data_IF_883077860265
#
_entry.id   IF_883077860265
#
_cell.length_a   1.000
_cell.length_b   1.000
_cell.length_c   1.000
_cell.angle_alpha   90.00
_cell.angle_beta   90.00
_cell.angle_gamma   90.00
#
_symmetry.space_group_name_H-M   'P 1'
#
loop_
_entity.id
_entity.type
_entity.pdbx_description
1 polymer ?
#
# COMPACT_ATOMS: atom_id res chain seq x y z
N UNK A 1 14.93 -2.38 -11.78
CA UNK A 1 13.47 -3.88 -11.88
C UNK A 1 13.85 -4.34 -13.16
N UNK A 2 13.84 -3.66 -14.77
CA UNK A 2 13.90 -4.33 -15.78
C UNK A 2 15.22 -5.57 -16.03
N UNK A 3 16.49 -5.21 -15.26
CA UNK A 3 17.14 -5.71 -15.20
C UNK A 3 17.33 -7.48 -14.51
N UNK A 4 16.53 -6.88 -12.97
CA UNK A 4 16.10 -8.28 -12.25
C UNK A 4 15.10 -8.99 -12.70
N UNK A 5 14.55 -8.71 -13.79
CA UNK A 5 13.56 -9.36 -14.78
C UNK A 5 14.35 -10.30 -15.25
N UNK A 6 15.40 -10.25 -15.95
CA UNK A 6 16.39 -10.42 -16.85
C UNK A 6 17.10 -11.63 -16.91
N UNK A 7 16.91 -11.70 -14.97
CA UNK A 7 18.01 -12.69 -14.82
C UNK A 7 17.18 -14.05 -14.25
N UNK A 8 15.70 -13.63 -13.64
CA UNK A 8 14.79 -14.89 -13.79
C UNK A 8 14.20 -15.30 -15.13
N UNK A 9 14.42 -15.04 -16.36
CA UNK A 9 13.95 -15.78 -17.42
C UNK A 9 14.78 -16.44 -17.97
N UNK A 10 15.85 -16.73 -17.67
CA UNK A 10 17.17 -17.84 -17.98
C UNK A 10 16.64 -19.01 -17.04
N UNK A 11 15.93 -18.98 -15.84
CA UNK A 11 15.31 -20.26 -15.22
C UNK A 11 14.38 -20.62 -15.44
N UNK A 12 13.53 -20.22 -16.10
CA UNK A 12 12.07 -20.55 -16.45
C UNK A 12 11.94 -21.76 -17.66
N UNK A 13 11.27 -22.85 -17.23
CA UNK A 13 10.99 -23.57 -18.03
C UNK A 13 9.13 -23.91 -18.39
N UNK A 14 8.34 -22.85 -18.84
CA UNK A 14 6.72 -22.71 -18.42
C UNK A 14 6.58 -24.43 -19.67
N UNK A 15 5.70 -24.68 -18.98
CA UNK A 15 4.76 -25.80 -20.04
C UNK A 15 3.94 -24.83 -20.70
N UNK A 16 2.92 -25.84 -21.69
CA UNK A 16 2.67 -25.11 -22.61
C UNK A 16 1.48 -23.80 -22.46
N UNK A 17 0.70 -24.25 -21.07
CA UNK A 17 -0.09 -23.13 -20.23
C UNK A 17 0.45 -21.76 -20.09
N UNK A 18 1.73 -21.80 -19.64
CA UNK A 18 2.46 -21.23 -19.14
C UNK A 18 3.16 -20.38 -20.06
N UNK A 19 3.71 -21.14 -21.64
CA UNK A 19 3.91 -20.35 -22.11
C UNK A 19 3.00 -19.59 -23.05
N UNK A 20 1.29 -19.95 -23.17
CA UNK A 20 0.57 -18.92 -23.72
C UNK A 20 0.58 -17.64 -22.51
N UNK A 21 0.54 -18.17 -21.39
CA UNK A 21 0.20 -16.99 -20.72
C UNK A 21 1.12 -16.05 -20.45
N UNK A 22 2.50 -16.37 -20.26
CA UNK A 22 3.82 -15.60 -20.82
C UNK A 22 3.48 -14.76 -21.98
N UNK A 23 3.20 -15.37 -22.99
CA UNK A 23 3.33 -14.12 -24.25
C UNK A 23 2.47 -13.24 -24.17
N UNK A 24 1.12 -13.31 -23.28
CA UNK A 24 0.05 -12.48 -22.83
C UNK A 24 0.78 -10.74 -22.06
N UNK A 25 1.78 -11.33 -21.01
CA UNK A 25 2.01 -10.67 -20.21
C UNK A 25 3.55 -10.13 -20.47
N UNK A 26 4.33 -10.76 -21.67
CA UNK A 26 4.97 -10.06 -22.52
C UNK A 26 4.52 -8.51 -22.99
N UNK A 27 3.44 -9.08 -23.63
CA UNK A 27 2.85 -7.99 -24.66
C UNK A 27 2.17 -6.40 -23.68
N UNK A 28 2.11 -6.37 -22.36
CA UNK A 28 1.60 -5.69 -21.15
C UNK A 28 2.81 -5.34 -20.26
N UNK A 29 3.83 -6.11 -20.44
CA UNK A 29 5.03 -5.40 -19.25
C UNK A 29 5.49 -4.42 -19.43
N UNK A 30 5.23 -3.33 -19.73
CA UNK A 30 5.56 -2.16 -19.48
C UNK A 30 4.10 -1.06 -19.12
N UNK A 31 2.90 -1.89 -19.11
CA UNK A 31 1.41 -1.26 -18.47
C UNK A 31 1.33 -1.31 -17.01
N UNK A 32 2.18 -1.53 -16.21
CA UNK A 32 2.45 -1.25 -14.63
C UNK A 32 1.71 -2.96 -13.69
N UNK A 33 1.71 -2.83 -12.11
CA UNK A 33 2.02 -4.32 -11.80
C UNK A 33 0.75 -4.54 -11.77
N UNK A 34 -0.65 -3.54 -11.17
CA UNK A 34 -1.57 -3.64 -11.42
C UNK A 34 -2.52 -4.28 -12.77
N UNK A 35 -1.48 -4.30 -13.75
CA UNK A 35 -2.41 -5.03 -15.15
C UNK A 35 -1.37 -6.05 -15.48
N UNK A 36 -0.56 -6.48 -15.05
CA UNK A 36 0.42 -8.10 -15.15
C UNK A 36 -0.68 -8.83 -14.01
N UNK A 37 -0.96 -8.37 -13.11
CA UNK A 37 -2.06 -9.51 -11.85
C UNK A 37 -3.40 -9.22 -12.76
N UNK A 38 -4.16 -8.53 -12.75
CA UNK A 38 -5.46 -8.10 -13.38
C UNK A 38 -5.43 -9.55 -14.52
N UNK A 39 -4.43 -9.43 -15.08
CA UNK A 39 -3.69 -10.51 -16.54
C UNK A 39 -4.31 -11.92 -16.04
N UNK A 40 -2.72 -11.77 -15.21
CA UNK A 40 -2.99 -13.39 -14.33
C UNK A 40 -4.23 -13.79 -13.91
N UNK A 41 -5.55 -12.98 -13.13
CA UNK A 41 -6.14 -13.67 -12.75
C UNK A 41 -7.77 -13.79 -13.91
N UNK A 42 -7.69 -12.41 -14.74
CA UNK A 42 -8.32 -13.27 -16.12
C UNK A 42 -8.04 -14.27 -16.35
N UNK A 43 -6.65 -14.78 -16.38
CA UNK A 43 -6.15 -15.91 -17.31
C UNK A 43 -6.92 -17.00 -16.89
N UNK A 44 -6.83 -16.59 -15.36
CA UNK A 44 -6.80 -18.33 -14.42
C UNK A 44 -8.10 -18.62 -14.74
N UNK A 45 -9.20 -17.50 -14.11
CA UNK A 45 -10.78 -17.48 -14.03
C UNK A 45 -11.13 -17.78 -16.23
N UNK A 46 -10.59 -17.29 -16.85
CA UNK A 46 -11.07 -17.72 -18.15
C UNK A 46 -10.81 -19.04 -18.89
N UNK A 47 -9.57 -19.50 -18.84
CA UNK A 47 -8.82 -20.50 -19.33
C UNK A 47 -8.52 -21.36 -18.87
N UNK A 48 -8.37 -21.39 -17.35
CA UNK A 48 -8.15 -22.71 -16.53
C UNK A 48 -9.66 -22.73 -15.59
N UNK A 49 -10.53 -22.07 -15.37
CA UNK A 49 -11.79 -22.12 -15.16
C UNK A 49 -12.19 -22.40 -13.72
N UNK A 50 -10.60 -21.60 -12.87
CA UNK A 50 -10.92 -21.39 -11.65
C UNK A 50 -11.32 -19.97 -11.07
N UNK A 51 -11.98 -19.94 -9.97
CA UNK A 51 -12.43 -19.03 -9.21
C UNK A 51 -12.32 -18.29 -8.26
N UNK A 52 -11.53 -16.71 -8.65
CA UNK A 52 -10.66 -16.27 -7.62
C UNK A 52 -11.19 -15.72 -6.37
N UNK A 53 -10.94 -15.86 -5.86
CA UNK A 53 -11.92 -15.25 -4.33
C UNK A 53 -10.42 -14.33 -3.44
N UNK A 54 -11.16 -12.89 -2.17
CA UNK A 54 -10.38 -12.28 -1.60
C UNK A 54 -10.22 -12.93 -0.68
N UNK A 55 -8.58 -12.34 -0.40
CA UNK A 55 -7.67 -12.82 0.82
C UNK A 55 -8.70 -12.41 2.05
N UNK A 56 -9.34 -11.28 1.70
CA UNK A 56 -10.13 -10.59 2.85
C UNK A 56 -10.64 -10.92 3.65
N UNK A 57 -11.45 -11.98 2.74
CA UNK A 57 -12.60 -12.89 3.24
C UNK A 57 -12.02 -14.06 4.49
N UNK A 58 -10.97 -13.95 4.24
CA UNK A 58 -10.31 -15.52 5.24
C UNK A 58 -9.22 -14.31 6.56
N UNK A 59 -9.09 -13.30 6.41
CA UNK A 59 -8.24 -12.52 7.06
C UNK A 59 -8.98 -11.22 7.76
N UNK A 60 -10.53 -11.54 8.06
CA UNK A 60 -11.03 -10.61 8.63
C UNK A 60 -10.74 -9.81 9.80
N UNK A 61 -9.73 -10.75 10.65
CA UNK A 61 -8.91 -10.62 12.13
C UNK A 61 -8.27 -9.17 11.67
N UNK A 62 -7.24 -9.01 10.85
CA UNK A 62 -6.25 -8.51 10.25
C UNK A 62 -6.82 -7.22 9.36
N UNK A 63 -7.86 -7.24 9.06
CA UNK A 63 -8.24 -6.07 8.59
C UNK A 63 -8.46 -5.05 9.35
N UNK A 64 -8.32 -3.74 8.42
CA UNK A 64 -8.79 -2.34 8.67
C UNK A 64 -10.02 -2.07 9.25
N UNK A 65 -10.50 -1.78 10.12
CA UNK A 65 -11.80 -1.26 10.60
C UNK A 65 -12.03 0.31 10.23
N UNK A 66 -12.85 0.47 10.42
CA UNK A 66 -13.62 2.04 10.31
C UNK A 66 -13.16 2.59 12.19
N UNK A 67 -12.95 3.79 11.86
CA UNK A 67 -12.16 4.64 12.92
C UNK A 67 -11.11 3.93 13.86
N UNK A 68 -10.80 5.07 14.86
CA UNK A 68 -9.41 4.87 15.60
C UNK A 68 -9.39 3.58 16.36
N UNK A 69 -8.12 2.96 16.27
CA UNK A 69 -7.55 1.57 16.86
C UNK A 69 -7.11 1.72 17.87
N UNK A 70 -6.51 2.97 18.33
CA UNK A 70 -5.31 3.78 19.34
C UNK A 70 -5.53 4.72 20.48
N UNK A 71 -5.39 4.46 21.10
CA UNK A 71 -5.36 5.91 22.49
C UNK A 71 -5.27 6.98 21.82
N UNK A 72 -4.36 7.22 21.21
CA UNK A 72 -4.05 8.36 20.34
C UNK A 72 -4.96 9.06 19.10
N UNK A 73 -5.20 10.19 20.01
CA UNK A 73 -7.02 10.39 18.77
C UNK A 73 -5.95 11.17 17.71
N UNK A 74 -6.79 11.32 16.27
CA UNK A 74 -6.63 12.29 15.57
C UNK A 74 -7.16 13.67 15.54
N UNK A 75 -6.08 14.62 15.69
CA UNK A 75 -6.46 16.35 15.29
C UNK A 75 -7.42 16.66 14.20
N UNK A 76 -8.11 17.45 14.70
CA UNK A 76 -8.78 18.46 13.49
C UNK A 76 -7.85 18.62 12.62
N UNK A 77 -6.88 19.41 12.90
CA UNK A 77 -6.25 19.50 11.56
C UNK A 77 -5.77 18.40 10.60
N UNK A 78 -5.12 17.11 11.07
CA UNK A 78 -4.94 15.84 10.54
C UNK A 78 -6.44 15.74 9.07
N UNK A 79 -7.73 16.12 10.40
CA UNK A 79 -9.51 15.55 9.55
C UNK A 79 -9.31 16.33 8.51
N UNK A 80 -8.94 17.46 8.68
CA UNK A 80 -9.17 18.73 6.89
C UNK A 80 -7.85 18.08 5.66
N UNK A 81 -6.57 17.59 6.27
CA UNK A 81 -5.75 17.10 5.55
C UNK A 81 -6.20 15.92 4.78
N UNK A 82 -7.03 15.09 5.32
CA UNK A 82 -7.60 13.67 4.70
C UNK A 82 -7.64 13.86 3.29
N UNK A 83 -8.89 14.68 2.71
CA UNK A 83 -9.21 15.09 1.41
C UNK A 83 -8.14 14.84 0.69
N UNK A 84 -7.03 16.21 0.81
CA UNK A 84 -5.73 16.40 0.18
C UNK A 84 -4.87 14.89 -0.39
N UNK A 85 -4.74 14.15 1.09
CA UNK A 85 -4.10 12.90 1.28
C UNK A 85 -4.94 11.98 -0.06
N UNK A 86 -5.97 11.78 0.23
CA UNK A 86 -6.65 11.11 -0.66
C UNK A 86 -6.41 11.19 -2.24
N UNK A 87 -7.28 12.12 -2.35
CA UNK A 87 -7.00 13.06 -4.14
C UNK A 87 -5.49 12.41 -4.56
N UNK A 88 -4.57 12.75 -3.62
CA UNK A 88 -3.28 13.17 -4.02
C UNK A 88 -3.02 10.94 -4.09
N UNK A 89 -3.07 10.53 -3.36
CA UNK A 89 -3.36 8.77 -3.08
C UNK A 89 -4.02 8.29 -4.30
N UNK A 90 -5.27 8.70 -4.95
CA UNK A 90 -5.57 8.00 -5.93
C UNK A 90 -5.69 8.79 -7.49
N UNK A 91 -4.49 9.89 -7.35
CA UNK A 91 -3.82 10.43 -8.61
C UNK A 91 -2.81 9.79 -8.79
N UNK A 92 -1.82 9.01 -7.62
CA UNK A 92 -0.64 8.64 -8.64
C UNK A 92 -0.79 7.14 -8.33
N UNK A 93 -1.77 6.43 -7.51
CA UNK A 93 -2.62 5.26 -7.97
C UNK A 93 -3.21 4.96 -9.58
N UNK A 94 -3.82 5.60 -9.57
CA UNK A 94 -4.11 5.78 -11.30
C UNK A 94 -3.17 5.35 -12.70
N UNK A 95 -1.88 6.39 -12.25
CA UNK A 95 -0.60 6.27 -12.84
C UNK A 95 0.16 5.11 -12.81
N UNK A 96 -0.16 4.17 -11.36
CA UNK A 96 0.10 3.22 -11.17
C UNK A 96 1.53 3.16 -10.55
N UNK A 97 1.65 4.42 -10.01
CA UNK A 97 3.38 4.73 -9.13
C UNK A 97 3.19 4.45 -7.52
N UNK A 98 2.38 4.51 -7.05
CA UNK A 98 2.20 4.49 -5.74
C UNK A 98 0.90 4.22 -5.17
N UNK A 99 0.65 4.28 -3.71
CA UNK A 99 -0.78 4.14 -3.16
C UNK A 99 -0.47 4.83 -1.68
N UNK A 100 0.83 5.32 -1.13
CA UNK A 100 0.68 6.40 -0.10
C UNK A 100 1.32 7.85 -0.29
N UNK A 101 0.91 8.38 0.81
CA UNK A 101 1.72 10.13 0.77
C UNK A 101 1.88 10.40 2.19
N UNK A 102 2.68 11.30 2.29
CA UNK A 102 3.07 11.82 3.54
C UNK A 102 2.56 13.23 3.31
N UNK A 103 1.54 13.38 4.46
CA UNK A 103 0.76 15.15 4.67
C UNK A 103 0.76 15.34 6.25
N UNK A 104 1.16 16.99 5.86
CA UNK A 104 1.08 17.97 7.08
C UNK A 104 0.98 19.13 7.40
N UNK A 105 0.64 20.12 8.21
CA UNK A 105 0.10 21.00 7.89
C UNK A 105 -0.37 21.46 6.61
N UNK A 106 -1.40 20.56 5.97
CA UNK A 106 -2.01 20.94 4.42
C UNK A 106 -1.40 20.85 3.52
N UNK A 107 0.03 20.44 3.47
CA UNK A 107 0.98 20.13 2.51
C UNK A 107 1.38 18.70 2.23
N UNK A 108 1.36 18.40 0.48
CA UNK A 108 1.87 17.03 0.61
C UNK A 108 3.89 17.40 1.11
N UNK A 109 3.81 16.53 1.61
CA UNK A 109 5.27 16.30 1.57
C UNK A 109 6.02 15.63 0.81
N UNK A 110 5.69 14.23 0.63
CA UNK A 110 5.81 13.06 -0.08
C UNK A 110 5.07 12.14 -0.36
N UNK A 111 5.13 11.40 -1.77
CA UNK A 111 4.75 10.47 -2.12
C UNK A 111 5.31 9.24 -2.29
N UNK A 112 4.43 8.15 -2.32
CA UNK A 112 5.08 6.63 -2.91
C UNK A 112 5.32 6.97 -4.50
N UNK A 113 6.23 6.51 -4.55
CA UNK A 113 6.64 6.24 -6.45
C UNK A 113 7.44 4.83 -6.35
N UNK A 114 7.36 3.98 -7.37
CA UNK A 114 7.58 2.21 -7.99
C UNK A 114 8.95 1.94 -6.89
N UNK A 115 9.29 2.31 -6.03
CA UNK A 115 10.22 2.21 -5.22
C UNK A 115 9.66 1.60 -3.84
N UNK A 116 8.46 2.14 -3.73
CA UNK A 116 7.97 1.69 -2.66
C UNK A 116 7.31 2.46 -0.95
N UNK A 117 6.63 1.75 -0.33
CA UNK A 117 6.41 2.83 0.66
C UNK A 117 7.85 3.25 1.39
N UNK A 118 8.18 1.93 1.87
CA UNK A 118 9.44 1.96 2.81
C UNK A 118 10.46 2.93 2.40
N UNK A 119 11.32 2.74 0.85
CA UNK A 119 11.95 3.69 0.17
C UNK A 119 11.48 5.14 0.43
N UNK A 120 10.09 5.41 0.46
CA UNK A 120 9.28 7.18 0.34
C UNK A 120 9.67 7.26 2.13
N UNK A 121 9.35 6.63 3.14
CA UNK A 121 9.76 6.54 4.54
C UNK A 121 11.28 7.07 4.57
N UNK A 122 12.15 6.08 4.17
CA UNK A 122 13.68 6.34 4.09
C UNK A 122 14.25 7.86 3.44
N UNK A 123 13.77 8.08 2.59
CA UNK A 123 13.96 9.23 1.90
C UNK A 123 13.44 10.67 2.30
N UNK A 124 12.45 10.43 3.02
CA UNK A 124 11.46 11.59 4.11
C UNK A 124 12.50 11.68 5.11
N UNK A 125 13.00 10.57 6.43
CA UNK A 125 13.87 10.41 7.25
C UNK A 125 15.62 10.93 7.15
N UNK A 126 15.61 10.44 6.04
CA UNK A 126 17.52 11.12 5.17
C UNK A 126 17.62 12.46 4.98
N UNK A 127 16.08 12.92 4.02
CA UNK A 127 16.12 14.58 3.79
C UNK A 127 15.51 15.45 5.22
N UNK A 128 15.78 14.85 6.41
CA UNK A 128 15.52 15.44 7.98
C UNK A 128 13.72 16.63 7.53
N UNK A 129 12.99 16.46 6.94
CA UNK A 129 11.92 17.21 6.40
C UNK A 129 11.13 17.44 7.47
N UNK A 130 12.06 18.75 8.37
CA UNK A 130 11.28 19.26 9.25
C UNK A 130 9.62 19.13 9.23
N UNK A 131 9.67 20.10 7.78
CA UNK A 131 8.43 20.03 7.59
C UNK A 131 7.22 18.46 7.38
N UNK A 132 7.66 17.32 7.45
CA UNK A 132 7.20 16.06 7.87
C UNK A 132 6.59 16.10 9.00
N UNK A 133 7.25 16.60 10.38
CA UNK A 133 6.68 16.62 11.76
C UNK A 133 5.17 17.16 11.94
N UNK A 134 4.43 16.34 12.85
CA UNK A 134 3.07 16.59 12.96
C UNK A 134 1.81 16.04 11.79
N UNK A 135 2.26 15.57 11.41
CA UNK A 135 1.43 14.71 10.11
C UNK A 135 1.15 13.46 10.15
N UNK A 136 0.73 13.10 8.75
CA UNK A 136 0.28 11.40 9.50
C UNK A 136 1.13 11.40 7.59
N UNK A 137 1.02 9.32 7.59
CA UNK A 137 1.17 8.59 6.74
C UNK A 137 -0.25 8.40 6.27
N UNK A 138 -0.80 8.05 4.74
CA UNK A 138 -2.20 7.36 4.06
C UNK A 138 -1.73 6.57 3.45
N UNK A 139 -1.90 5.37 3.48
CA UNK A 139 -1.99 4.41 2.46
C UNK A 139 -3.54 3.92 2.38
N UNK A 140 -3.94 3.97 1.31
CA UNK A 140 -4.78 3.80 0.17
C UNK A 140 -5.13 2.59 -0.71
N UNK A 141 -5.97 2.12 -1.24
CA UNK A 141 -6.10 1.12 -2.30
C UNK A 141 -5.82 1.36 -3.37
N UNK A 142 -5.20 1.38 -4.52
CA UNK A 142 -4.82 1.83 -5.63
C UNK A 142 -6.29 2.24 -6.49
N UNK A 143 -6.63 2.56 -7.63
CA UNK A 143 -8.33 2.65 -8.16
C UNK A 143 -7.86 1.36 -8.70
N UNK A 144 -7.04 1.18 -9.55
CA UNK A 144 -6.50 0.13 -10.40
C UNK A 144 -5.98 -0.94 -10.13
N UNK A 145 -5.90 -1.18 -8.89
CA UNK A 145 -5.55 -3.11 -8.29
C UNK A 145 -6.91 -3.97 -8.08
N UNK A 146 -7.08 -4.69 -7.94
CA UNK A 146 -8.03 -5.93 -7.67
C UNK A 146 -8.21 -6.02 -6.44
N UNK A 147 -8.87 -6.01 -5.35
CA UNK A 147 -8.51 -5.95 -3.74
C UNK A 147 -8.79 -7.15 -3.67
N UNK A 148 -9.28 -8.21 -4.62
CA UNK A 148 -9.11 -9.47 -3.82
C UNK A 148 -7.61 -10.44 -3.89
N UNK A 149 -6.89 -9.95 -4.46
CA UNK A 149 -5.75 -10.24 -4.73
C UNK A 149 -4.44 -9.65 -3.61
N UNK A 150 -4.44 -8.30 -3.43
CA UNK A 150 -3.44 -7.32 -3.48
C UNK A 150 -3.79 -5.97 -2.56
N UNK A 151 -3.83 -6.19 -1.28
CA UNK A 151 -4.50 -4.48 -0.55
C UNK A 151 -3.43 -4.73 0.21
N UNK A 152 -3.38 -3.16 0.52
CA UNK A 152 -1.92 -2.46 1.14
C UNK A 152 -2.00 -3.15 2.58
N UNK A 153 -1.00 -3.42 2.54
CA UNK A 153 -0.27 -3.90 3.66
C UNK A 153 0.74 -2.98 4.39
N UNK A 154 0.29 -3.15 6.16
CA UNK A 154 0.95 -2.28 7.09
C UNK A 154 1.61 -3.00 7.82
N UNK A 155 2.81 -3.06 8.29
CA UNK A 155 2.91 -3.88 9.24
C UNK A 155 3.88 -2.85 11.38
N UNK A 156 4.45 -3.09 11.83
CA UNK A 156 5.10 -3.02 12.70
C UNK A 156 6.10 -2.09 12.45
N UNK A 157 7.29 -2.34 11.27
CA UNK A 157 8.34 -1.67 11.00
C UNK A 157 7.63 -0.47 9.68
N UNK A 158 6.01 -0.12 9.26
CA UNK A 158 6.30 1.32 9.15
C UNK A 158 5.76 1.77 9.99
N UNK A 159 5.18 1.59 11.30
CA UNK A 159 5.37 2.25 12.45
C UNK A 159 6.23 3.09 13.41
N UNK A 160 7.28 2.38 13.09
CA UNK A 160 8.87 2.42 13.37
C UNK A 160 9.34 3.31 12.58
N UNK A 161 9.02 3.52 11.58
CA UNK A 161 9.67 4.71 10.42
C UNK A 161 9.12 5.99 10.48
N UNK A 162 7.34 5.72 10.90
CA UNK A 162 6.60 6.85 11.01
C UNK A 162 7.19 7.71 12.41
N UNK A 163 7.04 6.42 13.35
CA UNK A 163 7.65 7.29 14.70
C UNK A 163 9.32 7.70 14.27
N UNK A 164 9.97 7.24 13.96
CA UNK A 164 11.51 7.95 13.53
C UNK A 164 11.13 9.28 12.73
N UNK A 165 10.41 9.59 11.87
CA UNK A 165 9.97 10.60 10.50
C UNK A 165 9.46 11.55 11.54
N UNK A 166 9.11 11.17 13.39
CA UNK A 166 7.89 12.39 13.91
C UNK A 166 6.63 12.72 13.24
N UNK A 167 6.11 12.11 12.62
CA UNK A 167 4.37 11.45 11.96
C UNK A 167 3.90 11.09 13.36
N UNK A 168 2.58 11.11 13.33
CA UNK A 168 1.30 11.30 14.71
C UNK A 168 0.82 10.44 14.80
N UNK A 169 1.01 9.67 13.30
CA UNK A 169 0.01 7.95 13.12
C UNK A 169 0.06 7.56 11.67
N UNK A 170 -0.78 6.56 11.45
CA UNK A 170 -1.44 6.38 9.80
C UNK A 170 -2.79 6.63 9.73
N UNK A 171 -3.26 6.62 8.55
CA UNK A 171 -4.49 6.41 7.97
C UNK A 171 -4.42 5.44 6.84
N UNK A 172 -5.74 4.86 6.96
CA UNK A 172 -5.97 3.19 6.07
C UNK A 172 -7.33 3.39 5.26
N UNK A 173 -7.36 2.76 4.39
CA UNK A 173 -9.14 2.67 4.12
C UNK A 173 -9.85 1.42 4.45
N UNK A 174 -10.99 1.41 5.63
CA UNK A 174 -11.69 0.49 6.05
C UNK A 174 -11.28 -0.68 5.50
N UNK A 175 -11.46 -1.75 5.78
CA UNK A 175 -11.29 -3.23 4.79
C UNK A 175 -10.86 -3.28 3.27
N UNK A 176 -9.62 -2.05 3.18
CA UNK A 176 -8.87 -2.12 2.16
C UNK A 176 -7.37 -2.19 2.33
N UNK A 177 -7.44 -2.36 3.67
CA UNK A 177 -5.72 -2.46 4.15
C UNK A 177 -5.81 -3.70 5.06
N UNK A 178 -4.53 -4.24 5.12
CA UNK A 178 -4.31 -5.40 6.21
C UNK A 178 -3.21 -4.81 7.33
N UNK A 179 -3.62 -5.26 8.37
CA UNK A 179 -2.46 -4.72 9.61
C UNK A 179 -1.63 -6.21 10.24
N UNK A 180 -0.32 -6.25 9.43
CA UNK A 180 0.36 -7.31 10.00
C UNK A 180 0.78 -7.65 11.42
N UNK A 181 0.21 -8.37 12.26
CA UNK A 181 0.39 -8.51 13.79
C UNK A 181 -0.80 -7.49 14.14
N UNK A 182 -1.73 -6.88 13.82
CA UNK A 182 -2.55 -6.17 13.98
C UNK A 182 -2.74 -5.94 15.92
N UNK A 183 -2.10 -6.42 16.61
CA UNK A 183 -2.54 -6.59 18.18
C UNK A 183 -1.11 -5.66 18.62
N UNK A 184 0.12 -6.13 18.18
CA UNK A 184 1.41 -5.80 18.67
C UNK A 184 1.68 -4.24 18.06
N UNK A 185 1.21 -3.97 16.26
CA UNK A 185 0.69 -2.92 15.91
C UNK A 185 -0.18 -1.43 17.27
N UNK A 186 -1.21 -2.34 17.29
CA UNK A 186 -1.76 -1.40 18.28
C UNK A 186 -0.79 -0.92 19.51
N UNK A 187 -0.38 -2.17 20.40
CA UNK A 187 0.06 -1.96 21.24
C UNK A 187 1.34 -1.02 21.38
N UNK A 188 2.29 -1.54 20.16
CA UNK A 188 3.29 0.21 20.01
C UNK A 188 2.75 1.29 19.78
N UNK A 189 1.93 1.45 19.00
CA UNK A 189 1.36 2.70 18.66
C UNK A 189 0.75 3.47 19.83
N UNK A 190 0.16 2.86 20.87
CA UNK A 190 -0.41 3.46 22.47
C UNK A 190 1.26 3.66 22.97
N UNK A 191 1.98 3.09 22.61
CA UNK A 191 3.44 3.09 23.54
C UNK A 191 4.07 4.40 23.27
N UNK A 192 3.75 5.14 21.93
CA UNK A 192 4.61 5.65 20.90
C UNK A 192 3.72 7.00 20.99
N UNK A 193 2.68 6.97 21.60
CA UNK A 193 1.49 7.99 21.42
C UNK A 193 1.38 8.17 19.71
N UNK A 194 1.18 7.12 18.74
CA UNK A 194 0.72 7.43 17.80
C UNK A 194 -0.69 6.34 17.61
N UNK A 195 -1.36 7.28 16.43
CA UNK A 195 -3.02 6.88 16.27
C UNK A 195 -2.96 5.74 15.34
N UNK A 196 -3.53 5.02 14.73
CA UNK A 196 -4.16 4.33 13.67
C UNK A 196 -5.59 4.19 13.35
N UNK A 197 -5.63 4.86 12.39
CA UNK A 197 -6.97 5.49 12.09
C UNK A 197 -7.68 5.21 10.63
N UNK A 198 -8.78 4.71 10.61
CA UNK A 198 -9.60 4.26 9.34
C UNK A 198 -10.77 4.97 9.01
N UNK A 199 -10.44 5.04 7.59
CA UNK A 199 -11.14 6.06 6.99
C UNK A 199 -12.16 4.82 5.89
#
# INVERSE_FOLDING_TARGET
MAEQISQIFFFLFPDFTGLKLFYLLFKIRKKGDAKIIKTIISYIETRINIKIVGADIFLEDILMTNGILTKSKISDSNFRDIDLAIKTCKKIGNDDLGQACIVSNGEVIITEDINGTDYMLYKAIKNKKEEARGGFLIKILKPIQDPRVDLPTVGINTLKLIKELGLNGIILENRKAFLVDKENMIKYADKNNLFIFGI
#
